data_IF_848904618947
#
_entry.id   IF_848904618947
#
_cell.length_a   1.000
_cell.length_b   1.000
_cell.length_c   1.000
_cell.angle_alpha   90.00
_cell.angle_beta   90.00
_cell.angle_gamma   90.00
#
_symmetry.space_group_name_H-M   'P 1'
#
loop_
_entity.id
_entity.type
_entity.pdbx_description
1 polymer ?
#
# COMPACT_ATOMS: atom_id res chain seq x y z
N UNK A 1 5.99 11.51 20.88
CA UNK A 1 6.69 10.88 21.65
C UNK A 1 7.05 9.69 21.32
N UNK A 2 8.43 8.58 20.98
CA UNK A 2 8.57 7.23 20.25
C UNK A 2 8.69 6.52 21.20
N UNK A 3 7.50 5.48 21.18
CA UNK A 3 7.24 4.18 22.15
C UNK A 3 8.25 3.85 22.41
N UNK A 4 9.71 3.68 21.09
CA UNK A 4 10.59 3.12 20.81
C UNK A 4 11.62 2.37 22.16
N UNK A 5 10.58 1.24 23.19
CA UNK A 5 11.64 0.17 23.62
C UNK A 5 11.99 -1.17 22.65
N UNK A 6 13.03 -1.19 22.56
CA UNK A 6 13.35 -2.48 22.12
C UNK A 6 13.40 -3.60 22.63
N UNK A 7 11.79 -4.33 21.58
CA UNK A 7 11.02 -5.33 22.27
C UNK A 7 11.62 -6.32 21.75
N UNK A 8 12.54 -6.90 20.88
CA UNK A 8 13.62 -7.96 20.61
C UNK A 8 14.52 -8.42 21.55
N UNK A 9 15.05 -7.86 22.26
CA UNK A 9 16.40 -8.13 23.18
C UNK A 9 17.78 -7.96 21.96
N UNK A 10 17.76 -7.17 21.00
CA UNK A 10 18.49 -7.08 19.89
C UNK A 10 19.99 -7.12 20.92
N UNK A 11 21.41 -7.81 20.92
CA UNK A 11 22.72 -6.72 21.61
C UNK A 11 22.77 -5.76 20.73
N UNK A 12 23.52 -4.86 21.69
CA UNK A 12 23.30 -3.84 21.63
C UNK A 12 24.86 -3.45 20.03
N UNK A 13 25.57 -4.45 19.75
CA UNK A 13 26.63 -4.43 18.78
C UNK A 13 25.90 -4.47 17.32
N UNK A 14 24.86 -5.46 17.66
CA UNK A 14 24.56 -5.23 16.28
C UNK A 14 23.04 -4.35 15.90
N UNK A 15 22.92 -2.91 16.77
CA UNK A 15 22.17 -2.51 16.93
C UNK A 15 23.45 -1.24 16.43
N UNK A 16 24.45 -0.96 16.12
CA UNK A 16 25.23 -0.20 15.24
C UNK A 16 24.63 0.25 14.44
N UNK A 17 24.18 1.35 14.23
CA UNK A 17 23.14 2.38 12.98
C UNK A 17 21.46 1.47 12.96
N UNK A 18 21.12 0.97 13.69
CA UNK A 18 19.69 0.34 13.65
C UNK A 18 18.84 1.49 14.18
N UNK A 19 18.24 2.48 13.80
CA UNK A 19 16.86 3.68 14.31
C UNK A 19 15.60 2.15 14.50
N UNK A 20 15.00 1.95 15.72
CA UNK A 20 13.96 1.48 15.89
C UNK A 20 12.90 2.39 15.72
N UNK A 21 12.00 2.06 14.21
CA UNK A 21 10.83 2.17 14.07
C UNK A 21 10.00 1.63 14.67
N UNK A 22 9.30 2.92 15.86
CA UNK A 22 7.65 2.06 15.99
C UNK A 22 6.59 1.98 14.76
N UNK A 23 5.18 1.69 15.24
CA UNK A 23 4.22 2.20 14.24
C UNK A 23 4.05 3.09 13.98
N UNK A 24 3.22 3.65 12.71
CA UNK A 24 3.14 4.34 12.39
C UNK A 24 1.25 4.31 12.86
N UNK A 25 0.70 3.51 12.43
CA UNK A 25 -0.75 3.15 12.67
C UNK A 25 -0.90 3.24 14.57
N UNK A 26 -1.68 4.03 14.93
CA UNK A 26 -2.38 4.01 16.38
C UNK A 26 -2.86 2.87 17.10
N UNK A 27 -3.80 2.25 16.15
CA UNK A 27 -4.54 1.04 16.71
C UNK A 27 -3.58 -0.85 16.86
N UNK A 28 -4.44 -1.34 17.55
CA UNK A 28 -3.22 -2.16 17.52
C UNK A 28 -3.17 -3.81 16.43
N UNK A 29 -2.67 -4.35 16.21
CA UNK A 29 -2.29 -4.68 14.91
C UNK A 29 -3.19 -5.82 15.16
N UNK A 30 -4.13 -6.44 16.07
CA UNK A 30 -4.87 -7.56 16.14
C UNK A 30 -6.60 -6.77 15.16
N UNK A 31 -6.31 -5.72 15.37
CA UNK A 31 -7.51 -5.26 14.88
C UNK A 31 -7.53 -5.03 13.32
N UNK A 32 -6.39 -5.40 12.69
CA UNK A 32 -5.77 -5.42 11.06
C UNK A 32 -7.28 -7.00 10.49
N UNK A 33 -8.05 -6.89 9.88
CA UNK A 33 -8.68 -7.66 9.48
C UNK A 33 -8.30 -7.58 7.68
N UNK A 34 -7.77 -9.03 7.32
CA UNK A 34 -7.26 -9.11 6.03
C UNK A 34 -7.62 -9.60 5.03
N UNK A 35 -9.04 -9.30 4.41
CA UNK A 35 -9.75 -9.58 3.04
C UNK A 35 -8.77 -9.84 1.73
N UNK A 36 -8.56 -10.98 1.63
CA UNK A 36 -7.91 -11.69 0.92
C UNK A 36 -9.56 -11.76 -0.81
N UNK A 37 -9.21 -11.63 -1.91
CA UNK A 37 -9.45 -12.32 -3.22
C UNK A 37 -9.31 -13.43 -3.28
N UNK A 38 -10.42 -14.02 -3.58
CA UNK A 38 -9.82 -15.65 -3.99
C UNK A 38 -10.17 -15.92 -5.58
N UNK A 39 -9.36 -15.80 -6.50
CA UNK A 39 -9.58 -16.69 -7.61
C UNK A 39 -10.71 -16.68 -8.54
N UNK A 40 -11.96 -17.86 -7.22
CA UNK A 40 -12.93 -17.80 -7.22
C UNK A 40 -13.58 -18.15 -5.78
N UNK A 41 -14.71 -17.37 -6.03
CA UNK A 41 -15.40 -16.89 -4.69
C UNK A 41 -16.79 -18.05 -4.81
N UNK A 42 -16.22 -19.26 -4.19
CA UNK A 42 -17.65 -19.83 -3.43
C UNK A 42 -18.32 -19.63 -3.04
N UNK A 43 -18.02 -19.34 -1.72
CA UNK A 43 -19.23 -18.44 -1.00
C UNK A 43 -19.84 -17.43 -1.03
N UNK A 44 -19.70 -15.84 -1.98
CA UNK A 44 -20.02 -14.91 -2.54
C UNK A 44 -21.09 -15.89 -3.66
N UNK A 45 -20.76 -16.54 -4.84
CA UNK A 45 -21.54 -17.56 -5.98
C UNK A 45 -22.00 -18.44 -4.72
N UNK A 46 -22.33 -19.06 -3.94
CA UNK A 46 -23.27 -19.76 -3.32
C UNK A 46 -24.42 -18.81 -2.42
N UNK A 47 -23.97 -17.64 -1.91
CA UNK A 47 -24.67 -16.38 -1.27
C UNK A 47 -25.56 -16.02 -2.30
N UNK A 48 -25.13 -15.98 -3.58
CA UNK A 48 -26.17 -15.60 -5.00
C UNK A 48 -27.10 -16.59 -5.60
N UNK A 49 -27.21 -17.53 -4.92
CA UNK A 49 -27.74 -18.89 -5.34
C UNK A 49 -27.54 -19.66 -6.26
N UNK A 50 -25.62 -19.43 -6.57
CA UNK A 50 -25.29 -20.58 -7.54
C UNK A 50 -24.25 -21.82 -6.99
N UNK A 51 -24.94 -22.35 -6.09
CA UNK A 51 -23.86 -23.38 -5.06
C UNK A 51 -23.45 -24.14 -6.72
N UNK A 52 -21.85 -24.24 -7.09
CA UNK A 52 -21.48 -24.95 -7.99
C UNK A 52 -20.21 -25.86 -7.24
N UNK A 53 -19.89 -25.27 -6.03
CA UNK A 53 -18.34 -25.57 -5.41
C UNK A 53 -18.41 -27.00 -5.80
N UNK A 54 -19.64 -28.28 -5.29
CA UNK A 54 -19.62 -29.51 -4.98
C UNK A 54 -18.86 -30.09 -6.58
N UNK A 55 -19.43 -29.33 -7.49
CA UNK A 55 -19.24 -29.73 -8.61
C UNK A 55 -17.81 -29.80 -9.05
N UNK A 56 -16.92 -29.36 -8.40
CA UNK A 56 -15.58 -29.04 -8.95
C UNK A 56 -14.68 -29.55 -7.80
N UNK A 57 -15.43 -29.91 -6.32
CA UNK A 57 -14.69 -30.68 -5.38
C UNK A 57 -14.95 -32.19 -5.94
N UNK A 58 -15.91 -32.46 -6.31
CA UNK A 58 -16.50 -34.11 -6.97
C UNK A 58 -15.03 -34.72 -7.98
N UNK A 59 -14.80 -33.43 -8.75
CA UNK A 59 -13.99 -34.29 -9.82
C UNK A 59 -12.57 -33.48 -9.73
N UNK A 60 -12.13 -33.03 -8.15
CA UNK A 60 -11.18 -33.33 -7.43
C UNK A 60 -9.82 -31.58 -7.62
N UNK A 61 -10.80 -31.06 -8.22
CA UNK A 61 -10.12 -29.48 -8.56
C UNK A 61 -9.87 -28.75 -7.26
N UNK A 62 -10.39 -29.09 -6.41
CA UNK A 62 -10.17 -27.92 -4.84
C UNK A 62 -8.86 -28.00 -4.44
N UNK A 63 -7.92 -28.56 -5.02
CA UNK A 63 -6.68 -28.21 -5.01
C UNK A 63 -5.93 -27.13 -6.05
N UNK A 64 -6.33 -27.34 -6.70
CA UNK A 64 -6.35 -26.09 -7.96
C UNK A 64 -6.53 -25.32 -7.67
N UNK A 65 -7.80 -24.78 -7.60
CA UNK A 65 -8.28 -23.46 -6.53
C UNK A 65 -7.49 -22.72 -5.59
N UNK A 66 -7.12 -23.50 -4.77
CA UNK A 66 -6.28 -23.04 -3.51
C UNK A 66 -4.84 -23.02 -3.97
N UNK A 67 -4.27 -23.23 -5.07
CA UNK A 67 -3.03 -23.33 -5.55
C UNK A 67 -2.98 -21.62 -6.60
N UNK A 68 -4.50 -21.26 -6.92
CA UNK A 68 -4.36 -20.43 -7.93
C UNK A 68 -4.39 -18.74 -6.88
N UNK A 69 -5.09 -19.01 -6.06
CA UNK A 69 -5.12 -18.04 -5.01
C UNK A 69 -3.60 -17.99 -4.18
N UNK A 70 -2.71 -18.72 -4.62
CA UNK A 70 -1.13 -18.50 -3.85
C UNK A 70 -0.71 -18.14 -2.59
N UNK A 71 0.47 -18.46 -2.17
CA UNK A 71 0.84 -18.34 -1.11
C UNK A 71 0.00 -16.55 -0.35
N UNK A 72 -0.14 -16.23 0.16
CA UNK A 72 -0.80 -14.86 1.23
C UNK A 72 0.06 -15.14 2.09
N UNK A 73 0.80 -13.85 3.10
CA UNK A 73 1.53 -13.59 4.14
C UNK A 73 0.68 -12.75 4.56
N UNK A 74 -0.06 -13.00 5.49
CA UNK A 74 -0.98 -11.51 6.36
C UNK A 74 -0.66 -11.09 7.38
N UNK A 75 0.75 -11.75 8.11
CA UNK A 75 1.46 -11.19 9.00
C UNK A 75 2.58 -9.75 8.59
N UNK A 76 3.18 -10.37 7.42
CA UNK A 76 3.89 -9.10 6.63
C UNK A 76 2.82 -8.50 6.51
N UNK A 77 1.67 -8.44 5.39
CA UNK A 77 1.14 -7.27 5.01
C UNK A 77 0.48 -6.49 6.28
N UNK A 78 0.33 -7.13 7.42
CA UNK A 78 -0.10 -6.41 8.40
C UNK A 78 1.33 -5.62 9.22
N UNK A 79 2.00 -6.39 9.51
CA UNK A 79 3.26 -5.55 9.68
C UNK A 79 3.72 -4.14 8.94
N UNK A 80 3.49 -4.56 7.68
CA UNK A 80 3.30 -3.61 6.48
C UNK A 80 2.78 -2.05 6.64
N UNK A 81 1.27 -2.44 6.87
CA UNK A 81 0.60 -1.20 6.71
C UNK A 81 0.72 -0.78 8.51
N UNK A 82 0.78 -1.55 9.33
CA UNK A 82 1.18 -0.89 10.92
C UNK A 82 2.31 0.31 10.67
N UNK A 83 3.23 -0.10 9.73
CA UNK A 83 4.52 1.02 9.62
C UNK A 83 4.49 1.65 8.42
N UNK A 84 3.28 1.94 7.70
CA UNK A 84 3.25 2.41 6.87
C UNK A 84 2.93 3.94 7.01
N UNK A 85 3.70 4.68 6.07
CA UNK A 85 3.41 5.97 6.24
C UNK A 85 3.24 6.70 4.70
N UNK A 86 2.01 7.55 4.65
CA UNK A 86 1.85 8.30 3.39
C UNK A 86 3.35 9.15 3.31
N UNK A 87 3.92 9.28 2.28
CA UNK A 87 5.23 10.37 1.91
C UNK A 87 5.01 11.34 0.56
N UNK A 88 4.62 12.48 1.14
CA UNK A 88 4.02 13.28 0.41
C UNK A 88 5.12 14.75 -0.25
N UNK A 89 4.76 15.51 -1.09
CA UNK A 89 5.87 16.62 -0.91
C UNK A 89 6.03 17.43 0.45
N UNK A 90 4.72 17.69 1.07
CA UNK A 90 5.22 17.87 2.31
C UNK A 90 6.38 17.03 3.38
N UNK A 91 5.97 16.12 3.79
CA UNK A 91 7.32 15.21 4.50
C UNK A 91 8.57 15.57 3.54
N UNK A 92 8.83 15.67 2.34
CA UNK A 92 9.67 15.65 1.42
C UNK A 92 10.87 17.05 1.76
N UNK A 93 9.84 18.24 2.04
CA UNK A 93 10.29 19.05 2.95
C UNK A 93 10.77 19.35 3.34
N UNK A 94 9.99 18.52 4.60
CA UNK A 94 10.09 18.56 6.07
C UNK A 94 11.64 17.86 6.18
N UNK A 95 11.71 16.52 5.67
CA UNK A 95 13.45 15.56 5.70
C UNK A 95 14.45 17.07 5.65
N UNK A 96 14.01 17.42 4.07
CA UNK A 96 15.22 17.97 3.65
C UNK A 96 15.38 19.74 5.18
N UNK A 97 14.63 19.86 5.19
CA UNK A 97 14.46 21.25 6.27
C UNK A 97 15.57 20.85 7.55
N UNK A 98 14.94 19.20 7.88
CA UNK A 98 15.99 18.57 9.64
C UNK A 98 16.65 18.27 8.67
N UNK A 99 17.41 18.05 7.92
CA UNK A 99 18.82 17.66 7.54
C UNK A 99 19.64 18.96 7.18
N UNK A 100 19.15 20.19 7.04
CA UNK A 100 19.77 21.09 6.64
C UNK A 100 20.71 21.69 8.49
N UNK A 101 18.51 21.64 9.38
CA UNK A 101 19.16 21.97 10.83
C UNK A 101 19.96 21.05 11.63
N UNK A 102 20.12 19.93 10.82
CA UNK A 102 21.10 18.95 11.18
C UNK A 102 22.48 19.40 10.74
N UNK A 103 23.13 19.36 9.52
CA UNK A 103 23.74 19.81 8.80
C UNK A 103 23.66 20.90 7.70
N UNK A 104 23.85 22.43 8.52
CA UNK A 104 24.10 23.62 7.62
C UNK A 104 24.37 23.67 6.50
N UNK A 105 25.50 22.59 6.00
CA UNK A 105 26.06 23.06 4.82
C UNK A 105 25.51 22.05 3.31
N UNK A 106 24.29 21.43 4.20
CA UNK A 106 23.06 21.04 3.36
C UNK A 106 22.73 22.16 2.52
N UNK A 107 22.68 23.14 3.02
CA UNK A 107 21.38 24.32 2.53
C UNK A 107 21.72 24.69 1.05
N UNK A 108 20.46 25.00 0.44
CA UNK A 108 20.58 25.09 -1.27
C UNK A 108 21.76 24.09 -2.23
N UNK A 109 21.70 22.75 -1.82
CA UNK A 109 22.04 21.64 -2.06
C UNK A 109 20.77 21.08 -2.79
N UNK A 110 20.68 20.00 -3.84
CA UNK A 110 19.86 19.28 -4.48
C UNK A 110 19.10 18.49 -3.37
N UNK A 111 18.16 17.61 -3.78
CA UNK A 111 17.96 16.34 -2.54
C UNK A 111 18.56 14.94 -2.79
N UNK A 112 19.11 15.19 -4.20
CA UNK A 112 20.21 13.91 -4.52
C UNK A 112 21.24 13.83 -4.13
N UNK A 113 22.29 16.05 -4.13
CA UNK A 113 23.55 16.06 -3.42
C UNK A 113 23.15 16.06 -1.46
N UNK A 114 22.22 16.04 -0.83
CA UNK A 114 22.23 15.68 0.17
C UNK A 114 21.62 14.25 0.47
N UNK A 115 21.63 13.43 -0.17
CA UNK A 115 22.12 12.08 0.09
C UNK A 115 20.57 11.30 -0.46
N UNK A 116 19.63 11.88 -0.33
CA UNK A 116 17.79 11.70 -0.46
C UNK A 116 17.50 11.29 -1.75
N UNK A 117 16.66 10.11 -1.95
CA UNK A 117 15.63 10.00 -2.97
C UNK A 117 14.81 11.06 -3.37
N UNK A 118 15.21 10.77 -4.96
CA UNK A 118 14.23 12.17 -5.30
C UNK A 118 12.39 11.63 -5.46
N UNK A 119 12.24 12.83 -4.93
CA UNK A 119 10.54 13.19 -4.66
C UNK A 119 9.87 12.97 -6.45
N UNK A 120 8.73 12.30 -6.84
CA UNK A 120 8.78 11.84 -7.87
C UNK A 120 7.18 12.06 -7.83
N UNK A 121 6.63 11.36 -6.53
CA UNK A 121 5.13 11.33 -6.30
C UNK A 121 5.03 11.28 -4.80
N UNK A 122 3.44 11.16 -4.87
CA UNK A 122 2.92 10.79 -3.39
C UNK A 122 3.26 8.97 -3.20
N UNK A 123 3.98 8.94 -2.29
CA UNK A 123 4.38 7.57 -1.98
C UNK A 123 3.96 6.80 -0.48
N UNK A 124 3.75 5.63 -1.01
CA UNK A 124 3.41 4.88 0.51
C UNK A 124 5.00 4.18 0.92
N UNK A 125 5.36 4.40 1.90
CA UNK A 125 6.39 4.24 2.78
C UNK A 125 6.17 3.32 3.38
N UNK A 126 7.03 2.08 3.87
CA UNK A 126 7.27 1.41 4.99
C UNK A 126 8.22 0.54 5.31
N UNK A 127 9.03 0.00 6.64
CA UNK A 127 10.21 -0.64 6.73
C UNK A 127 10.05 -1.77 7.51
N UNK A 128 9.95 -2.30 6.97
CA UNK A 128 9.85 -3.96 7.48
C UNK A 128 10.59 -5.30 7.84
N UNK A 129 10.68 -5.69 8.30
CA UNK A 129 12.08 -6.49 9.20
C UNK A 129 13.21 -5.88 8.37
N UNK A 130 14.03 -4.61 8.52
CA UNK A 130 14.56 -3.89 7.85
C UNK A 130 14.86 -3.65 6.70
N UNK A 131 14.05 -3.96 5.54
CA UNK A 131 13.93 -3.51 4.39
C UNK A 131 12.96 -2.25 4.22
N UNK A 132 13.37 -1.33 3.45
CA UNK A 132 13.16 -0.03 3.87
C UNK A 132 12.11 -0.05 1.85
N UNK A 133 10.53 -0.20 2.22
CA UNK A 133 9.74 -0.57 0.91
C UNK A 133 8.96 0.56 0.26
N UNK A 134 9.00 1.21 -0.35
CA UNK A 134 8.48 2.47 -1.86
C UNK A 134 7.85 1.89 -2.50
N UNK A 135 6.38 2.52 -2.18
CA UNK A 135 5.12 2.37 -3.30
C UNK A 135 4.66 4.01 -3.95
N UNK A 136 5.17 3.43 -5.19
CA UNK A 136 4.36 4.71 -6.17
C UNK A 136 3.43 4.55 -7.11
N UNK A 137 2.95 5.32 -7.73
CA UNK A 137 1.72 4.82 -8.41
C UNK A 137 2.04 4.12 -9.61
N UNK A 138 3.21 4.15 -10.05
CA UNK A 138 4.42 3.74 -11.09
C UNK A 138 4.17 1.95 -10.51
N UNK A 139 4.24 1.69 -9.80
CA UNK A 139 4.61 0.16 -9.39
C UNK A 139 3.53 -0.16 -9.33
N UNK A 140 2.37 0.54 -8.52
CA UNK A 140 0.56 -0.14 -9.44
C UNK A 140 0.20 -0.24 -10.56
N UNK A 141 0.83 0.93 -11.32
CA UNK A 141 0.43 0.51 -13.05
C UNK A 141 0.95 -0.28 -13.43
N UNK A 142 2.38 -0.78 -13.19
CA UNK A 142 2.99 -1.81 -13.74
C UNK A 142 2.56 -3.05 -13.08
N UNK A 143 2.02 -3.38 -12.13
CA UNK A 143 1.65 -4.83 -11.30
C UNK A 143 0.20 -4.94 -12.34
N UNK A 144 -0.98 -3.81 -12.32
CA UNK A 144 -2.46 -3.80 -12.74
C UNK A 144 -1.92 -3.95 -14.37
N UNK A 145 -0.88 -4.02 -14.72
CA UNK A 145 -0.39 -3.73 -16.05
C UNK A 145 -1.82 -2.61 -17.07
N UNK A 146 -1.84 -1.77 -16.04
CA UNK A 146 -2.27 -0.24 -16.66
C UNK A 146 -1.42 0.85 -17.27
N UNK A 147 -1.77 1.55 -18.01
CA UNK A 147 -1.06 2.71 -18.53
C UNK A 147 -1.26 4.20 -17.59
N UNK A 148 -0.14 4.93 -17.25
CA UNK A 148 -0.15 6.13 -16.76
C UNK A 148 -0.83 6.77 -16.94
N UNK A 149 -2.02 6.62 -17.08
CA UNK A 149 -3.11 7.86 -17.39
C UNK A 149 -4.47 8.11 -16.53
N UNK A 150 -4.87 8.56 -16.66
CA UNK A 150 -6.30 8.69 -16.04
C UNK A 150 -6.23 10.51 -15.37
N UNK A 151 -7.54 10.52 -14.97
CA UNK A 151 -7.68 12.10 -14.28
C UNK A 151 -7.85 11.61 -12.51
N UNK A 152 -7.57 12.46 -11.79
CA UNK A 152 -8.00 12.51 -10.35
C UNK A 152 -9.31 13.04 -10.20
N UNK A 153 -10.09 12.09 -9.72
CA UNK A 153 -11.22 12.93 -9.13
C UNK A 153 -11.24 14.20 -8.26
N UNK A 154 -10.28 13.95 -7.15
CA UNK A 154 -10.53 15.01 -6.34
C UNK A 154 -10.47 16.31 -7.16
N UNK A 155 -9.42 16.82 -7.92
CA UNK A 155 -9.33 17.94 -8.81
C UNK A 155 -10.93 18.40 -9.21
N UNK A 156 -11.96 17.55 -9.07
CA UNK A 156 -13.39 17.56 -10.12
C UNK A 156 -13.66 18.75 -8.66
N UNK A 157 -14.65 19.94 -8.38
CA UNK A 157 -15.36 20.00 -7.77
C UNK A 157 -16.92 19.03 -7.32
N UNK A 158 -16.90 18.75 -5.77
CA UNK A 158 -17.91 17.59 -6.14
C UNK A 158 -19.69 17.83 -6.11
N UNK A 159 -19.85 19.21 -6.51
CA UNK A 159 -21.42 19.38 -6.81
C UNK A 159 -21.20 19.99 -8.60
N UNK A 160 -20.27 19.56 -9.01
CA UNK A 160 -20.60 19.57 -10.60
C UNK A 160 -21.31 18.39 -11.74
N UNK A 161 -22.46 19.01 -12.76
CA UNK A 161 -22.27 18.47 -13.90
C UNK A 161 -21.72 17.39 -14.44
N UNK A 162 -20.01 18.06 -14.03
CA UNK A 162 -18.39 16.80 -14.40
C UNK A 162 -18.92 15.96 -13.92
N UNK A 163 -18.91 15.78 -12.62
CA UNK A 163 -18.78 14.20 -11.72
C UNK A 163 -19.86 13.73 -12.37
N UNK A 164 -21.38 13.80 -12.82
CA UNK A 164 -22.30 13.05 -13.12
C UNK A 164 -22.01 12.44 -14.74
N UNK A 165 -21.10 13.70 -15.33
CA UNK A 165 -20.84 12.87 -16.80
C UNK A 165 -19.23 12.46 -16.80
N UNK A 166 -18.64 12.44 -15.47
CA UNK A 166 -17.45 11.46 -15.42
C UNK A 166 -18.39 10.46 -15.18
N UNK A 167 -19.17 9.88 -14.08
CA UNK A 167 -19.76 8.47 -14.08
C UNK A 167 -20.27 8.57 -15.19
N UNK A 168 -20.68 9.13 -15.83
CA UNK A 168 -21.56 8.66 -17.23
C UNK A 168 -20.37 7.97 -18.55
N UNK A 169 -19.27 8.38 -18.54
CA UNK A 169 -18.22 8.37 -19.06
C UNK A 169 -17.46 6.90 -18.67
N UNK A 170 -17.71 6.72 -17.29
CA UNK A 170 -17.04 5.37 -16.73
C UNK A 170 -17.69 4.41 -16.67
N UNK A 171 -18.81 4.31 -16.34
CA UNK A 171 -19.85 3.23 -16.51
C UNK A 171 -20.83 3.84 -17.79
N UNK A 172 -19.99 2.81 -19.07
CA UNK A 172 -20.83 2.47 -20.33
C UNK A 172 -22.22 2.04 -20.09
N UNK A 173 -23.24 3.00 -20.41
CA UNK A 173 -24.75 2.07 -20.26
C UNK A 173 -24.45 0.52 -20.74
N UNK A 174 -24.67 -0.44 -19.89
CA UNK A 174 -24.61 -1.87 -19.98
C UNK A 174 -26.37 -1.95 -19.81
N UNK A 175 -26.98 -1.02 -19.87
CA UNK A 175 -28.42 -0.88 -20.58
C UNK A 175 -28.91 -1.30 -21.83
N UNK A 176 -27.95 -1.10 -23.01
CA UNK A 176 -28.21 -2.00 -24.32
C UNK A 176 -27.14 -3.14 -24.88
N UNK A 177 -27.90 -4.19 -24.42
CA UNK A 177 -27.87 -5.54 -24.75
C UNK A 177 -29.23 -5.78 -24.44
#
# INVERSE_FOLDING_TARGET
>A
MSTSMNPLGIPPYLRMNLEYTGNEMEFQESLLTLVSEKMVDFEGLKANNFDVEPYFIHQGWKRYFDMLNGPIYPELLKHFWMKAKLFTKYEAKQEELQAIEKNPRLKGKSRKEMGFIEFTGTQIRSSVCGLNLIYSKEHFNKLLNLDDKGLILDAFEKDTRYMDALLHRMFLDISHK
#
